data_IF_286573620817
#
_entry.id   IF_286573620817
#
_cell.length_a   1.000
_cell.length_b   1.000
_cell.length_c   1.000
_cell.angle_alpha   90.00
_cell.angle_beta   90.00
_cell.angle_gamma   90.00
#
_symmetry.space_group_name_H-M   'P 1'
#
loop_
_entity.id
_entity.type
_entity.pdbx_description
1 polymer ?
#
# COMPACT_ATOMS: atom_id res chain seq x y z
N UNK A 1 -24.11 -48.25 -7.01
CA UNK A 1 -25.02 -48.03 -6.17
C UNK A 1 -24.22 -46.63 -5.31
N UNK A 2 -24.19 -45.63 -5.43
CA UNK A 2 -23.10 -44.84 -4.60
C UNK A 2 -24.79 -43.82 -4.34
N UNK A 3 -24.34 -43.97 -2.51
CA UNK A 3 -25.13 -43.24 -1.41
C UNK A 3 -24.96 -41.91 -1.99
N UNK A 4 -25.55 -41.32 -2.51
CA UNK A 4 -25.86 -39.37 -1.87
C UNK A 4 -26.15 -39.45 -0.57
N UNK A 5 -25.48 -38.65 0.06
CA UNK A 5 -25.44 -38.06 1.60
C UNK A 5 -25.82 -36.04 1.34
N UNK A 6 -27.16 -35.88 1.18
CA UNK A 6 -27.59 -34.75 1.28
C UNK A 6 -27.32 -34.20 2.73
N UNK A 7 -26.97 -32.57 3.12
CA UNK A 7 -27.04 -32.60 4.02
C UNK A 7 -27.43 -30.69 3.96
N UNK A 8 -28.53 -31.08 4.70
CA UNK A 8 -29.60 -29.74 4.68
C UNK A 8 -28.80 -28.58 5.67
N UNK A 9 -29.09 -27.52 5.00
CA UNK A 9 -29.19 -26.26 5.53
C UNK A 9 -30.41 -25.97 6.69
N UNK A 10 -29.75 -25.89 7.99
CA UNK A 10 -30.70 -25.08 8.91
C UNK A 10 -30.80 -23.94 8.78
N UNK A 11 -31.74 -23.24 8.40
CA UNK A 11 -32.06 -21.45 8.89
C UNK A 11 -32.46 -20.82 10.24
N UNK A 12 -31.78 -20.43 10.85
CA UNK A 12 -32.11 -19.82 12.34
C UNK A 12 -32.07 -18.45 12.16
N UNK A 13 -33.33 -17.56 11.99
CA UNK A 13 -34.02 -16.32 12.44
C UNK A 13 -33.98 -15.98 13.87
N UNK A 14 -33.07 -14.98 14.39
CA UNK A 14 -33.54 -13.92 15.45
C UNK A 14 -32.46 -13.64 15.29
N UNK A 15 -32.22 -11.81 15.08
CA UNK A 15 -33.65 -10.72 16.09
C UNK A 15 -32.82 -9.18 15.83
N UNK A 16 -33.06 -8.52 15.47
CA UNK A 16 -33.07 -7.17 15.15
C UNK A 16 -33.06 -6.69 16.96
N UNK A 17 -32.27 -5.76 17.18
CA UNK A 17 -31.99 -5.02 18.19
C UNK A 17 -31.04 -3.95 17.73
N UNK A 18 -32.40 -2.59 17.90
CA UNK A 18 -31.84 -1.42 17.42
C UNK A 18 -31.54 -0.70 18.93
N UNK A 19 -30.27 -0.03 19.07
CA UNK A 19 -30.05 1.13 20.71
C UNK A 19 -29.38 2.62 19.95
N UNK A 20 -30.50 3.46 20.16
CA UNK A 20 -30.92 4.56 20.39
C UNK A 20 -30.04 5.25 21.55
N UNK A 21 -29.86 5.67 22.17
CA UNK A 21 -29.26 6.59 23.11
C UNK A 21 -28.16 6.40 23.47
N UNK A 22 -27.24 7.43 23.39
CA UNK A 22 -26.05 8.32 24.23
C UNK A 22 -26.71 9.44 24.24
N UNK A 23 -26.61 10.25 25.94
CA UNK A 23 -26.48 11.34 26.14
C UNK A 23 -25.92 12.32 25.55
N UNK A 24 -26.45 13.89 25.94
CA UNK A 24 -25.60 15.27 26.00
C UNK A 24 -24.31 15.37 26.93
N UNK A 25 -23.48 15.75 27.06
CA UNK A 25 -23.07 16.54 27.95
C UNK A 25 -21.63 17.16 27.67
N UNK A 26 -22.46 18.71 27.34
CA UNK A 26 -21.52 19.69 27.46
C UNK A 26 -20.39 19.76 28.24
N UNK A 27 -19.18 20.06 28.22
CA UNK A 27 -18.25 20.73 29.34
C UNK A 27 -18.07 22.09 28.70
N UNK A 28 -17.97 22.99 29.62
CA UNK A 28 -17.82 24.83 29.37
C UNK A 28 -16.16 24.92 29.56
N UNK A 29 -15.93 25.84 28.74
CA UNK A 29 -14.59 26.85 28.93
C UNK A 29 -14.45 27.52 30.47
N UNK A 30 -13.49 27.47 30.90
CA UNK A 30 -13.57 28.91 31.22
C UNK A 30 -11.73 30.08 31.05
N UNK A 31 -12.12 30.54 31.40
CA UNK A 31 -11.56 32.06 31.04
C UNK A 31 -11.10 32.84 32.48
N UNK A 32 -9.52 33.16 32.03
CA UNK A 32 -9.30 34.51 32.60
C UNK A 32 -9.04 34.36 34.22
N UNK A 33 -7.82 35.04 35.19
CA UNK A 33 -7.73 36.28 35.14
C UNK A 33 -5.89 36.32 35.45
N UNK A 34 -4.75 37.47 34.93
CA UNK A 34 -4.18 38.47 35.45
C UNK A 34 -3.57 38.06 36.96
N UNK A 35 -1.96 38.37 37.30
CA UNK A 35 -1.67 39.32 37.28
C UNK A 35 -0.08 40.20 37.18
N UNK A 36 0.66 41.00 36.41
CA UNK A 36 1.74 41.59 36.48
C UNK A 36 3.63 41.62 37.29
N UNK A 37 4.05 41.99 36.54
CA UNK A 37 5.22 42.91 37.10
C UNK A 37 6.33 43.48 35.86
N UNK A 38 6.40 44.38 35.59
CA UNK A 38 7.27 45.25 34.92
C UNK A 38 8.46 45.14 35.21
N UNK A 39 9.89 45.48 33.74
CA UNK A 39 9.88 46.95 34.16
C UNK A 39 11.30 46.96 32.27
N UNK A 40 10.91 48.13 31.81
CA UNK A 40 11.40 49.07 30.69
C UNK A 40 12.12 48.52 30.18
N UNK A 41 13.07 49.26 28.91
CA UNK A 41 14.02 50.21 28.67
C UNK A 41 13.89 49.83 27.35
N UNK A 42 13.65 50.98 26.45
CA UNK A 42 13.62 51.69 24.69
C UNK A 42 14.64 51.41 24.37
N UNK A 43 14.73 51.54 23.08
CA UNK A 43 14.79 52.43 22.40
C UNK A 43 14.30 52.50 20.59
N UNK A 44 14.29 53.18 20.23
CA UNK A 44 13.65 53.88 18.97
C UNK A 44 14.13 53.18 17.72
N UNK A 45 13.27 52.71 16.48
CA UNK A 45 12.84 53.42 15.61
C UNK A 45 13.65 53.27 14.53
N UNK A 46 13.74 53.28 13.40
CA UNK A 46 13.94 53.71 11.83
C UNK A 46 13.22 53.13 11.12
N UNK A 47 12.47 54.01 10.34
CA UNK A 47 11.46 53.58 9.23
C UNK A 47 12.42 54.31 7.69
N UNK A 48 12.50 52.80 6.85
CA UNK A 48 13.05 53.37 5.81
C UNK A 48 11.86 52.51 4.95
N UNK A 49 11.27 53.53 3.82
CA UNK A 49 10.03 53.20 3.23
C UNK A 49 11.12 53.22 1.90
N UNK A 50 11.23 51.91 1.36
CA UNK A 50 11.77 52.06 0.14
C UNK A 50 10.24 50.67 -0.49
N UNK A 51 9.63 51.30 -1.88
CA UNK A 51 8.99 50.98 -2.90
C UNK A 51 9.38 50.46 -3.69
N UNK A 52 9.21 49.11 -4.76
CA UNK A 52 9.57 48.65 -6.03
C UNK A 52 11.14 47.83 -5.81
N UNK A 53 10.69 47.11 -6.79
CA UNK A 53 10.02 46.16 -7.27
C UNK A 53 9.69 44.80 -7.80
N UNK A 54 8.77 44.20 -7.15
CA UNK A 54 8.88 42.85 -7.69
C UNK A 54 8.40 42.52 -9.05
N UNK A 55 9.41 42.08 -9.61
CA UNK A 55 10.06 41.33 -11.00
C UNK A 55 9.31 39.94 -10.53
N UNK A 56 7.95 39.96 -10.69
CA UNK A 56 7.72 38.36 -10.95
C UNK A 56 8.04 37.79 -12.54
N UNK A 57 9.17 37.26 -12.24
CA UNK A 57 9.27 35.82 -12.86
C UNK A 57 8.80 34.71 -12.61
N UNK A 58 8.15 34.15 -12.73
CA UNK A 58 6.67 33.20 -12.66
C UNK A 58 7.95 32.38 -13.21
N UNK A 59 9.00 31.32 -12.88
CA UNK A 59 9.60 30.52 -13.18
C UNK A 59 8.56 29.17 -11.97
N UNK A 60 7.69 28.34 -12.14
CA UNK A 60 7.41 27.14 -11.33
C UNK A 60 8.29 26.74 -11.22
N UNK A 61 8.27 26.35 -9.50
CA UNK A 61 9.69 25.88 -8.81
C UNK A 61 9.41 24.46 -9.15
N UNK A 62 9.36 23.45 -9.94
CA UNK A 62 8.86 22.14 -9.74
C UNK A 62 9.41 20.81 -8.91
N UNK A 63 10.55 21.78 -8.34
CA UNK A 63 11.62 20.85 -8.11
C UNK A 63 11.44 20.58 -6.62
N UNK A 64 10.44 21.64 -5.53
CA UNK A 64 9.96 21.20 -4.51
C UNK A 64 8.71 20.61 -4.48
N UNK A 65 7.78 19.99 -5.50
CA UNK A 65 6.71 19.20 -5.00
C UNK A 65 7.30 17.55 -4.62
N UNK A 66 6.12 17.38 -3.89
CA UNK A 66 7.01 16.16 -3.02
C UNK A 66 6.89 14.76 -4.26
N UNK A 67 6.03 15.35 -5.53
CA UNK A 67 5.71 14.27 -6.28
C UNK A 67 6.98 14.16 -7.06
N UNK A 68 8.06 15.20 -7.38
CA UNK A 68 9.11 15.21 -8.14
C UNK A 68 10.18 14.45 -8.62
N UNK A 69 10.34 13.90 -7.15
CA UNK A 69 11.81 12.46 -7.17
C UNK A 69 11.12 11.22 -8.03
N UNK A 70 9.89 11.11 -8.08
CA UNK A 70 9.39 9.67 -8.56
C UNK A 70 8.85 10.20 -10.22
N UNK A 71 9.39 11.09 -10.58
CA UNK A 71 9.11 11.43 -11.97
C UNK A 71 10.18 10.10 -12.60
N UNK A 72 11.35 10.00 -12.35
CA UNK A 72 12.47 9.42 -12.61
C UNK A 72 11.87 7.93 -12.22
N UNK A 73 11.34 7.65 -11.32
CA UNK A 73 10.98 6.19 -10.90
C UNK A 73 9.76 5.50 -11.32
N UNK A 74 9.31 5.96 -12.36
CA UNK A 74 7.52 5.34 -13.61
C UNK A 74 8.26 4.24 -13.88
N UNK A 75 7.45 3.32 -14.27
CA UNK A 75 7.96 2.10 -15.14
C UNK A 75 8.27 2.71 -16.48
N UNK A 76 9.40 1.82 -17.01
CA UNK A 76 9.92 1.90 -18.08
C UNK A 76 9.38 0.71 -18.80
N UNK A 77 8.80 0.90 -20.13
CA UNK A 77 7.98 0.10 -20.95
C UNK A 77 8.47 -0.28 -22.31
N UNK A 78 8.19 -1.41 -22.53
CA UNK A 78 8.44 -1.92 -23.88
C UNK A 78 7.11 -2.56 -24.80
N UNK A 79 6.86 -2.39 -25.56
CA UNK A 79 5.36 -2.80 -26.33
C UNK A 79 5.87 -4.05 -27.16
N UNK A 80 5.40 -5.72 -26.57
CA UNK A 80 5.71 -6.65 -27.44
C UNK A 80 4.43 -7.36 -27.66
N UNK A 81 4.04 -7.68 -28.71
CA UNK A 81 2.95 -8.29 -29.21
C UNK A 81 1.15 -8.11 -28.36
N UNK A 82 1.79 -6.43 -27.71
CA UNK A 82 0.23 -6.05 -27.65
C UNK A 82 0.68 -6.30 -25.95
N UNK A 83 1.79 -6.50 -25.29
CA UNK A 83 2.06 -6.54 -23.84
C UNK A 83 2.93 -5.15 -23.76
N UNK A 84 2.81 -4.84 -22.65
CA UNK A 84 3.95 -3.89 -21.99
C UNK A 84 4.82 -4.45 -21.31
N UNK A 85 5.57 -4.46 -21.42
CA UNK A 85 6.79 -5.49 -20.33
C UNK A 85 7.39 -4.33 -19.84
N UNK A 86 7.67 -4.35 -18.67
CA UNK A 86 8.36 -3.73 -17.83
C UNK A 86 10.04 -3.54 -17.78
N UNK A 87 10.89 -2.92 -18.28
CA UNK A 87 12.40 -2.75 -18.69
C UNK A 87 13.41 -2.56 -17.11
N UNK A 88 12.21 -2.01 -16.56
CA UNK A 88 13.11 -1.57 -14.94
C UNK A 88 12.56 -2.10 -13.88
N UNK A 89 12.61 -3.65 -13.50
CA UNK A 89 11.76 -4.38 -12.83
C UNK A 89 12.04 -4.54 -11.53
N UNK A 90 13.66 -3.96 -11.46
CA UNK A 90 14.19 -4.04 -10.05
C UNK A 90 13.82 -1.96 -9.46
N UNK A 91 13.40 -1.54 -9.97
CA UNK A 91 12.54 -0.34 -9.36
C UNK A 91 11.58 -0.56 -7.84
N UNK A 92 12.08 0.01 -6.96
CA UNK A 92 10.71 -0.41 -5.64
C UNK A 92 9.53 0.22 -6.20
N UNK A 93 9.09 1.43 -6.99
CA UNK A 93 7.99 1.69 -7.17
C UNK A 93 7.50 0.96 -8.59
N UNK A 94 8.25 -0.16 -8.86
CA UNK A 94 7.41 -0.84 -10.13
C UNK A 94 5.69 -1.04 -10.10
N UNK A 95 5.09 -0.90 -11.10
CA UNK A 95 3.78 -1.29 -10.49
C UNK A 95 3.59 -2.13 -11.86
N UNK A 96 3.73 -3.83 -11.17
CA UNK A 96 3.25 -4.44 -11.84
C UNK A 96 1.96 -5.11 -11.58
N UNK A 97 1.02 -4.70 -12.74
CA UNK A 97 -0.55 -5.04 -12.45
C UNK A 97 -0.64 -5.31 -13.70
N UNK A 98 -2.23 -5.93 -14.13
CA UNK A 98 -3.44 -6.19 -15.38
C UNK A 98 -2.95 -5.28 -16.53
N UNK A 99 -1.89 -4.63 -16.56
CA UNK A 99 -1.58 -3.61 -17.93
C UNK A 99 -0.05 -3.72 -18.49
N UNK A 100 1.12 -3.68 -17.29
CA UNK A 100 2.20 -4.09 -17.28
C UNK A 100 2.43 -5.01 -16.23
N UNK A 101 3.68 -5.78 -17.19
CA UNK A 101 3.82 -7.56 -16.92
C UNK A 101 5.54 -7.01 -16.41
N UNK A 102 5.97 -8.24 -15.89
CA UNK A 102 7.34 -8.14 -15.48
C UNK A 102 7.83 -9.49 -16.60
N UNK A 103 9.15 -9.66 -16.96
CA UNK A 103 9.69 -10.58 -17.57
C UNK A 103 9.34 -12.04 -16.93
N UNK A 104 9.43 -13.22 -17.61
CA UNK A 104 9.32 -14.44 -17.26
C UNK A 104 10.86 -14.34 -16.59
N UNK A 105 11.68 -14.29 -17.19
CA UNK A 105 12.89 -13.93 -16.39
C UNK A 105 13.31 -13.35 -15.79
N UNK A 106 12.84 -12.40 -15.38
CA UNK A 106 12.68 -11.49 -14.02
C UNK A 106 12.74 -12.23 -12.57
N UNK A 107 13.66 -12.23 -11.75
CA UNK A 107 14.01 -12.92 -10.44
C UNK A 107 14.49 -11.58 -9.71
N UNK A 108 14.26 -11.22 -8.75
CA UNK A 108 14.71 -10.10 -7.56
C UNK A 108 16.28 -10.45 -7.71
N UNK A 109 17.66 -9.87 -7.33
CA UNK A 109 19.03 -10.14 -7.33
C UNK A 109 19.45 -10.45 -5.59
N UNK A 110 18.17 -9.67 -4.63
CA UNK A 110 18.60 -9.54 -3.29
C UNK A 110 17.44 -9.99 -2.57
N UNK A 111 16.61 -11.19 -2.66
CA UNK A 111 15.58 -11.96 -1.64
C UNK A 111 16.40 -12.63 -0.84
N UNK A 112 16.13 -12.28 0.24
CA UNK A 112 16.09 -12.78 1.82
C UNK A 112 14.77 -13.15 2.52
N UNK A 113 14.53 -14.22 3.42
CA UNK A 113 13.72 -14.54 4.80
C UNK A 113 13.90 -13.40 5.67
N UNK A 114 13.09 -12.43 5.92
CA UNK A 114 12.72 -11.57 6.79
C UNK A 114 13.05 -12.48 8.26
N UNK A 115 13.66 -12.02 9.06
CA UNK A 115 12.93 -11.74 10.91
C UNK A 115 11.86 -11.90 11.69
N UNK A 116 11.15 -12.01 10.61
CA UNK A 116 9.75 -12.27 11.16
C UNK A 116 8.94 -13.43 11.80
N UNK A 117 7.70 -13.34 12.07
CA UNK A 117 7.56 -14.80 12.10
C UNK A 117 6.07 -15.36 11.00
N UNK A 118 6.32 -16.19 10.57
CA UNK A 118 5.72 -16.97 9.62
C UNK A 118 4.58 -17.79 10.19
N UNK A 119 3.70 -18.07 9.15
CA UNK A 119 2.50 -19.00 9.89
C UNK A 119 3.37 -20.41 9.47
N UNK A 120 4.05 -20.65 9.36
CA UNK A 120 4.55 -21.88 8.44
C UNK A 120 5.97 -21.86 9.79
N UNK A 121 5.80 -21.10 10.33
CA UNK A 121 7.67 -21.53 10.82
C UNK A 121 9.43 -21.27 9.81
N UNK A 122 9.57 -21.66 10.31
CA UNK A 122 11.25 -21.48 9.88
C UNK A 122 11.44 -22.50 8.76
N UNK A 123 10.74 -23.18 7.94
CA UNK A 123 10.55 -23.44 6.52
C UNK A 123 11.14 -22.47 5.58
N UNK A 124 12.30 -22.83 4.86
CA UNK A 124 13.42 -22.47 4.17
C UNK A 124 12.40 -22.42 2.56
N UNK A 125 11.24 -21.42 2.34
CA UNK A 125 10.71 -22.00 0.97
C UNK A 125 10.12 -20.32 0.20
N UNK A 126 10.47 -20.34 -1.25
CA UNK A 126 10.07 -18.94 -1.88
C UNK A 126 9.29 -17.95 -1.40
N UNK A 127 8.14 -18.05 -0.74
CA UNK A 127 7.39 -17.34 -0.65
C UNK A 127 7.92 -17.03 0.82
N UNK A 128 8.41 -17.50 1.50
CA UNK A 128 9.15 -16.42 2.56
C UNK A 128 10.43 -15.47 2.50
N UNK A 129 10.74 -15.56 1.24
CA UNK A 129 11.48 -14.22 0.97
C UNK A 129 10.67 -13.01 0.36
N UNK A 130 11.49 -11.99 0.44
CA UNK A 130 11.37 -10.46 -0.17
C UNK A 130 12.42 -10.06 -0.36
N UNK A 131 12.99 -9.13 -1.00
CA UNK A 131 13.65 -8.11 -1.24
C UNK A 131 14.36 -7.30 0.00
N UNK A 132 15.60 -7.67 0.24
CA UNK A 132 16.23 -7.18 1.57
C UNK A 132 16.31 -5.87 2.21
N UNK A 133 15.70 -4.79 1.02
CA UNK A 133 15.47 -3.83 1.97
C UNK A 133 13.55 -3.54 2.35
N UNK A 134 12.30 -4.23 1.58
CA UNK A 134 11.84 -4.32 2.12
C UNK A 134 11.52 -5.42 3.21
N UNK A 135 11.99 -6.42 3.44
CA UNK A 135 11.98 -7.43 4.54
C UNK A 135 12.88 -6.78 5.85
N UNK A 136 13.92 -5.90 5.97
CA UNK A 136 14.32 -5.00 6.88
C UNK A 136 13.26 -4.06 7.48
N UNK A 137 12.58 -3.17 6.69
CA UNK A 137 11.11 -2.71 6.88
C UNK A 137 9.79 -3.30 7.14
N UNK A 138 9.54 -4.85 7.32
CA UNK A 138 8.89 -5.60 7.56
C UNK A 138 9.06 -6.04 9.23
N UNK A 139 10.53 -6.65 8.88
CA UNK A 139 10.85 -6.90 10.63
C UNK A 139 10.72 -5.30 11.80
N UNK A 140 10.88 -3.97 11.11
CA UNK A 140 11.09 -3.51 11.74
C UNK A 140 9.13 -2.94 12.22
N UNK A 141 8.25 -3.32 11.06
CA UNK A 141 6.84 -3.26 11.67
C UNK A 141 6.84 -4.05 12.46
N UNK A 142 6.65 -5.35 11.90
CA UNK A 142 6.53 -6.51 12.80
C UNK A 142 6.92 -6.17 14.47
N UNK A 143 7.67 -5.49 14.65
CA UNK A 143 8.39 -5.24 15.96
C UNK A 143 7.58 -4.73 17.01
N UNK A 144 7.02 -3.04 15.55
CA UNK A 144 6.35 -2.12 16.48
C UNK A 144 4.77 -2.54 16.25
N UNK A 145 4.08 -3.62 15.72
CA UNK A 145 3.30 -4.39 16.14
C UNK A 145 3.58 -4.98 17.37
N UNK A 146 4.01 -5.71 17.46
CA UNK A 146 4.41 -6.70 18.78
C UNK A 146 4.42 -5.46 19.92
N UNK A 147 5.29 -4.38 19.93
CA UNK A 147 5.18 -3.69 20.94
C UNK A 147 3.90 -3.02 21.47
N UNK A 148 2.71 -3.09 20.58
CA UNK A 148 1.42 -2.37 20.88
C UNK A 148 0.41 -3.98 20.89
N UNK A 149 1.64 -4.79 21.33
CA UNK A 149 0.49 -6.09 22.45
C UNK A 149 -0.15 -7.01 20.72
N UNK A 150 0.31 -6.43 19.73
CA UNK A 150 -0.24 -7.15 18.13
C UNK A 150 0.41 -8.25 17.57
N UNK A 151 0.16 -9.42 17.28
CA UNK A 151 0.75 -10.24 16.65
C UNK A 151 0.63 -11.03 15.17
N UNK A 152 1.50 -9.96 14.09
CA UNK A 152 1.44 -10.33 12.48
C UNK A 152 2.45 -11.67 12.48
N UNK A 153 1.50 -12.46 11.55
CA UNK A 153 2.08 -13.68 10.70
C UNK A 153 2.47 -13.37 9.44
N UNK A 154 3.75 -13.46 8.50
CA UNK A 154 3.73 -13.84 6.93
C UNK A 154 3.14 -14.81 6.57
N UNK A 155 2.66 -15.03 5.68
CA UNK A 155 2.05 -15.91 4.83
C UNK A 155 2.40 -16.34 3.34
N UNK A 156 2.81 -15.07 3.01
CA UNK A 156 3.69 -15.24 1.23
C UNK A 156 3.73 -14.12 0.78
N UNK A 157 4.98 -14.11 0.68
CA UNK A 157 6.24 -13.01 -0.05
C UNK A 157 6.61 -13.39 -1.49
N UNK A 158 7.78 -13.51 -1.84
CA UNK A 158 8.28 -13.58 -3.25
C UNK A 158 6.82 -15.03 -3.68
N UNK A 159 6.84 -14.80 -5.27
CA UNK A 159 6.74 -15.83 -5.69
C UNK A 159 6.82 -15.73 -7.34
N UNK A 160 7.61 -16.78 -8.38
CA UNK A 160 8.34 -16.48 -9.07
C UNK A 160 7.47 -16.90 -10.52
N UNK A 161 7.72 -16.30 -11.43
CA UNK A 161 6.45 -16.17 -12.66
C UNK A 161 6.04 -17.90 -12.62
N UNK A 162 7.35 -18.84 -12.53
CA UNK A 162 7.13 -19.91 -12.92
C UNK A 162 6.18 -20.72 -11.93
N UNK A 163 6.35 -20.30 -10.81
CA UNK A 163 5.11 -20.81 -9.46
C UNK A 163 3.92 -19.64 -10.35
N UNK A 164 4.07 -18.74 -10.34
CA UNK A 164 2.63 -17.76 -10.10
C UNK A 164 1.73 -18.90 -11.88
N UNK A 165 2.73 -19.20 -12.56
CA UNK A 165 2.07 -20.13 -14.12
C UNK A 165 1.33 -20.97 -13.18
N UNK A 166 1.89 -21.66 -12.47
CA UNK A 166 1.27 -22.66 -11.81
C UNK A 166 0.14 -22.84 -11.16
N UNK A 167 -0.09 -21.86 -10.44
CA UNK A 167 -1.30 -21.04 -9.58
C UNK A 167 -2.18 -20.58 -10.49
N UNK A 168 -1.95 -19.84 -11.64
CA UNK A 168 -2.92 -19.66 -12.80
C UNK A 168 -3.47 -21.13 -13.37
N UNK A 169 -2.90 -21.76 -13.93
CA UNK A 169 -2.90 -23.22 -14.35
C UNK A 169 -4.03 -23.94 -14.09
N UNK A 170 -4.18 -23.91 -12.78
CA UNK A 170 -4.67 -24.59 -11.91
C UNK A 170 -6.07 -24.02 -11.70
N UNK A 171 -6.06 -22.81 -11.65
CA UNK A 171 -7.25 -22.03 -11.43
C UNK A 171 -8.43 -22.25 -12.63
N UNK A 172 -7.33 -22.38 -13.87
CA UNK A 172 -8.10 -22.25 -14.79
C UNK A 172 -8.61 -23.38 -14.84
N UNK A 173 -8.08 -24.93 -14.58
CA UNK A 173 -8.44 -25.73 -14.70
C UNK A 173 -9.60 -26.67 -13.82
N UNK A 174 -9.61 -25.23 -12.56
CA UNK A 174 -10.46 -25.31 -11.50
C UNK A 174 -12.15 -24.94 -11.94
N UNK A 175 -11.87 -23.33 -12.68
CA UNK A 175 -12.90 -22.33 -12.57
C UNK A 175 -13.31 -21.67 -14.29
N UNK A 176 -12.22 -22.41 -15.03
CA UNK A 176 -12.08 -21.58 -16.65
C UNK A 176 -11.57 -20.67 -16.64
N UNK A 177 -11.00 -19.94 -17.73
CA UNK A 177 -9.65 -19.03 -17.62
C UNK A 177 -10.28 -17.49 -17.42
N UNK A 178 -11.76 -17.37 -17.50
CA UNK A 178 -12.00 -15.71 -17.39
C UNK A 178 -12.27 -15.67 -15.62
N UNK A 179 -13.05 -16.87 -15.12
CA UNK A 179 -12.72 -16.49 -13.54
C UNK A 179 -11.52 -16.82 -13.07
N UNK A 180 -10.44 -17.26 -14.01
CA UNK A 180 -8.97 -17.37 -13.49
C UNK A 180 -8.15 -16.07 -13.54
N UNK A 181 -8.64 -15.31 -14.31
CA UNK A 181 -7.75 -14.29 -14.90
C UNK A 181 -8.64 -12.78 -13.55
N UNK A 182 -9.94 -13.00 -13.32
CA UNK A 182 -10.57 -12.25 -12.09
C UNK A 182 -9.74 -12.55 -11.18
N UNK A 183 -9.74 -13.79 -10.91
CA UNK A 183 -9.27 -14.35 -9.30
C UNK A 183 -8.26 -14.28 -8.71
N UNK A 184 -7.10 -14.47 -9.59
CA UNK A 184 -5.32 -14.58 -9.69
C UNK A 184 -4.81 -13.92 -10.51
N UNK A 185 -3.54 -13.35 -10.61
CA UNK A 185 -3.14 -12.76 -11.46
C UNK A 185 -2.33 -13.56 -12.71
N UNK A 186 -2.16 -13.09 -13.86
CA UNK A 186 -1.53 -13.80 -15.10
C UNK A 186 -0.02 -13.42 -14.64
N UNK A 187 0.85 -14.84 -15.07
CA UNK A 187 2.28 -15.15 -15.05
C UNK A 187 2.61 -13.82 -15.74
N UNK A 188 3.49 -13.20 -14.89
CA UNK A 188 4.08 -11.33 -14.97
C UNK A 188 3.70 -10.25 -14.61
N UNK A 189 2.10 -10.45 -13.98
CA UNK A 189 1.25 -8.97 -13.61
C UNK A 189 1.33 -9.28 -11.82
N UNK A 190 1.79 -10.61 -11.40
CA UNK A 190 1.50 -10.95 -9.98
C UNK A 190 2.62 -9.91 -9.11
N UNK A 191 2.65 -8.36 -8.17
CA UNK A 191 3.45 -7.97 -7.47
C UNK A 191 4.20 -9.03 -6.74
N UNK A 192 3.60 -10.12 -6.34
CA UNK A 192 4.65 -11.06 -5.48
C UNK A 192 5.75 -11.49 -6.34
N UNK A 193 6.06 -11.45 -7.61
CA UNK A 193 7.24 -11.40 -8.21
C UNK A 193 8.49 -10.53 -7.70
N UNK A 194 8.10 -9.21 -7.77
CA UNK A 194 8.36 -7.87 -7.63
C UNK A 194 9.78 -8.23 -6.16
N UNK A 195 8.68 -9.38 -5.51
CA UNK A 195 9.65 -9.39 -4.12
C UNK A 195 9.55 -8.57 -2.89
N UNK A 196 8.33 -7.64 -3.59
CA UNK A 196 8.31 -6.09 -2.64
C UNK A 196 6.49 -6.60 -2.00
N UNK A 197 5.77 -7.21 -2.30
CA UNK A 197 4.55 -8.04 -1.68
C UNK A 197 4.73 -8.88 -0.58
N UNK A 198 4.00 -8.76 0.62
CA UNK A 198 3.83 -9.74 1.44
C UNK A 198 2.62 -9.91 2.37
N UNK A 199 1.84 -11.03 2.04
CA UNK A 199 0.32 -11.32 2.54
C UNK A 199 0.69 -11.70 3.71
N UNK A 200 -0.50 -10.54 5.14
CA UNK A 200 -0.09 -10.96 6.48
C UNK A 200 -1.60 -10.73 6.76
N UNK A 201 -1.10 -11.77 8.16
CA UNK A 201 -2.45 -12.26 8.89
C UNK A 201 -2.07 -12.42 9.89
N UNK A 202 -2.98 -13.08 11.09
CA UNK A 202 -2.86 -13.31 12.52
C UNK A 202 -3.15 -14.87 12.62
N UNK A 203 -2.87 -15.03 14.14
CA UNK A 203 -3.38 -16.24 14.46
C UNK A 203 -5.04 -16.82 14.63
N UNK A 204 -5.26 -15.57 15.06
CA UNK A 204 -7.07 -15.56 15.26
C UNK A 204 -7.94 -15.52 14.08
N UNK A 205 -7.58 -15.14 13.34
CA UNK A 205 -7.84 -15.76 11.66
C UNK A 205 -7.62 -16.81 11.10
N UNK A 206 -6.44 -17.89 12.30
CA UNK A 206 -6.20 -19.30 11.53
C UNK A 206 -5.18 -18.99 10.44
N UNK A 207 -4.76 -17.75 10.08
CA UNK A 207 -3.40 -17.40 8.94
C UNK A 207 -4.46 -17.00 7.15
N UNK A 208 -5.82 -17.19 7.95
CA UNK A 208 -6.22 -17.27 6.27
C UNK A 208 -6.31 -15.93 5.60
N UNK A 209 -5.74 -15.46 4.67
CA UNK A 209 -5.65 -14.75 3.17
C UNK A 209 -7.41 -14.28 3.40
N UNK A 210 -8.38 -13.67 4.15
CA UNK A 210 -9.66 -13.29 3.67
C UNK A 210 -9.94 -11.46 4.02
N UNK A 211 -10.94 -11.29 3.63
CA UNK A 211 -11.09 -9.62 4.05
C UNK A 211 -11.60 -9.46 5.41
N UNK A 212 -12.17 -10.41 6.14
CA UNK A 212 -12.75 -10.38 7.65
C UNK A 212 -10.85 -9.73 8.14
N UNK A 213 -9.40 -10.18 8.12
CA UNK A 213 -8.58 -9.88 8.46
C UNK A 213 -8.64 -8.06 8.68
N UNK A 214 -8.79 -7.46 7.67
CA UNK A 214 -9.11 -6.44 8.15
C UNK A 214 -10.06 -5.55 9.06
N UNK A 215 -10.56 -6.56 9.29
CA UNK A 215 -11.43 -5.99 11.07
C UNK A 215 -10.98 -6.91 12.09
N UNK A 216 -9.46 -6.97 11.93
CA UNK A 216 -9.06 -7.83 13.48
C UNK A 216 -7.89 -6.28 14.03
N UNK A 217 -7.79 -6.44 15.05
CA UNK A 217 -7.00 -5.71 15.85
C UNK A 217 -5.76 -5.59 14.89
N UNK A 218 -5.11 -6.22 14.39
CA UNK A 218 -3.88 -6.40 13.88
C UNK A 218 -4.33 -5.75 12.03
N UNK A 219 -5.37 -6.07 11.58
CA UNK A 219 -5.66 -5.96 10.38
C UNK A 219 -6.06 -3.97 10.42
N UNK A 220 -6.37 -3.57 11.28
CA UNK A 220 -6.85 -2.39 11.68
C UNK A 220 -5.73 -1.62 11.51
N UNK A 221 -4.76 -2.06 12.57
CA UNK A 221 -3.41 -1.53 12.91
C UNK A 221 -2.31 -1.62 11.74
N UNK A 222 -2.17 -2.21 10.59
CA UNK A 222 -1.35 -2.50 9.87
C UNK A 222 -1.96 -1.35 8.59
N UNK A 223 -3.25 -1.58 8.56
CA UNK A 223 -3.84 0.45 7.60
C UNK A 223 -3.70 0.93 8.55
N UNK A 224 -3.84 1.12 9.52
CA UNK A 224 -2.89 2.93 10.10
C UNK A 224 -1.68 2.56 9.93
N UNK A 225 -1.10 2.04 10.14
CA UNK A 225 0.67 2.12 10.50
C UNK A 225 1.87 1.78 9.70
N UNK A 226 1.37 0.96 8.48
CA UNK A 226 2.25 -0.07 7.11
C UNK A 226 2.65 1.23 7.06
N UNK A 227 2.15 2.34 6.39
CA UNK A 227 3.01 3.49 5.77
C UNK A 227 4.40 3.85 6.12
N UNK A 228 3.76 4.46 7.76
CA UNK A 228 5.59 4.58 8.46
C UNK A 228 6.53 3.74 8.32
N UNK A 229 6.38 2.06 7.69
CA UNK A 229 7.21 1.22 7.15
C UNK A 229 7.77 1.24 5.87
N UNK A 230 7.32 1.94 5.09
CA UNK A 230 6.89 1.97 3.38
C UNK A 230 6.15 1.07 2.69
N UNK A 231 4.91 0.36 3.76
CA UNK A 231 4.35 -0.73 2.82
C UNK A 231 2.64 0.58 2.82
N UNK A 232 2.24 -0.43 1.61
CA UNK A 232 0.71 0.57 1.83
C UNK A 232 -0.42 -0.50 1.63
N UNK A 233 -1.14 -0.75 2.19
CA UNK A 233 -2.35 -1.67 1.54
C UNK A 233 -2.77 -1.48 0.06
N UNK A 234 -2.31 -2.41 -0.80
CA UNK A 234 -2.11 -2.56 -1.99
C UNK A 234 -3.31 -2.48 -2.45
N UNK A 235 -4.68 -3.52 -2.23
CA UNK A 235 -5.80 -3.44 -2.89
C UNK A 235 -7.23 -3.00 -1.83
N UNK A 236 -7.55 -1.38 -1.74
CA UNK A 236 -7.97 -0.94 -0.79
C UNK A 236 -9.52 -1.05 -1.56
N UNK A 237 -10.73 -1.41 -0.37
CA UNK A 237 -11.89 -1.13 -0.22
C UNK A 237 -12.37 -0.30 -1.19
N UNK A 238 -13.17 -0.47 -2.50
CA UNK A 238 -13.79 0.61 -2.95
C UNK A 238 -12.96 0.83 -3.99
N UNK A 239 -11.61 0.41 -4.46
CA UNK A 239 -10.49 0.98 -5.13
C UNK A 239 -10.57 0.23 -6.47
N UNK A 240 -11.37 -1.45 -6.74
CA UNK A 240 -11.68 -2.10 -6.83
C UNK A 240 -11.44 -2.12 -9.05
N UNK A 241 -12.21 -0.54 -8.78
CA UNK A 241 -12.44 -0.16 -10.26
C UNK A 241 -11.09 0.34 -11.00
N UNK A 242 -10.15 0.83 -10.20
CA UNK A 242 -8.53 0.98 -10.62
C UNK A 242 -7.85 0.14 -10.77
N UNK A 243 -7.62 -0.76 -9.06
CA UNK A 243 -6.56 -1.60 -9.05
C UNK A 243 -7.22 -3.11 -9.98
N UNK A 244 -8.30 -3.04 -10.43
CA UNK A 244 -8.80 -4.70 -10.73
C UNK A 244 -8.92 -6.11 -10.18
N UNK A 245 -8.27 -5.15 -8.83
CA UNK A 245 -8.37 -6.35 -7.86
C UNK A 245 -9.57 -6.85 -6.60
N UNK A 246 -10.34 -7.09 -6.04
CA UNK A 246 -10.86 -7.17 -5.08
C UNK A 246 -10.29 -6.61 -3.95
N UNK A 247 -11.08 -6.10 -2.61
CA UNK A 247 -10.21 -6.05 -1.54
C UNK A 247 -9.44 -6.76 -0.84
N UNK A 248 -8.41 -6.52 -0.93
CA UNK A 248 -7.37 -7.59 -0.34
C UNK A 248 -6.73 -6.98 1.14
N UNK A 249 -7.51 -7.10 2.18
CA UNK A 249 -6.82 -6.65 3.59
C UNK A 249 -5.34 -6.73 3.94
N UNK A 250 -5.04 -8.06 3.65
CA UNK A 250 -3.83 -8.78 4.20
C UNK A 250 -2.84 -8.48 2.91
N UNK A 251 -2.67 -8.11 1.82
CA UNK A 251 -2.01 -7.80 0.76
C UNK A 251 -1.15 -6.40 0.96
N UNK A 252 0.45 -6.29 1.58
CA UNK A 252 0.59 -5.49 1.50
C UNK A 252 2.34 -4.98 0.46
N UNK A 253 1.94 -4.45 0.28
CA UNK A 253 2.99 -3.53 -0.78
C UNK A 253 4.18 -2.91 -0.45
N UNK A 254 5.56 -2.91 -0.43
CA UNK A 254 6.71 -2.23 -0.28
C UNK A 254 6.95 -1.14 -1.46
N UNK A 255 6.53 0.09 -0.67
CA UNK A 255 7.35 1.33 -1.62
C UNK A 255 7.98 2.49 -2.01
N UNK A 256 8.98 1.85 -0.57
CA UNK A 256 9.26 3.44 0.65
C UNK A 256 8.72 3.97 0.96
N UNK A 257 9.36 4.87 2.56
CA UNK A 257 8.28 5.27 3.35
C UNK A 257 7.96 6.22 2.76
N UNK A 258 8.63 7.05 2.29
CA UNK A 258 8.20 8.67 1.81
C UNK A 258 6.80 8.59 0.86
N UNK A 259 6.84 7.53 -0.14
CA UNK A 259 6.14 7.26 -1.03
C UNK A 259 4.83 6.47 -0.68
N UNK A 260 4.95 5.73 0.52
CA UNK A 260 3.85 5.25 1.15
C UNK A 260 2.84 6.45 2.29
N UNK A 261 4.11 7.22 2.75
CA UNK A 261 3.56 8.33 3.31
C UNK A 261 2.28 8.94 2.78
N UNK A 262 2.90 9.56 1.53
CA UNK A 262 2.21 10.37 0.23
C UNK A 262 0.81 9.38 0.02
N UNK A 263 1.31 8.17 -0.56
CA UNK A 263 0.30 7.58 -0.63
C UNK A 263 -1.09 7.25 0.23
N UNK A 264 -0.76 6.68 1.63
CA UNK A 264 -1.69 6.75 2.73
C UNK A 264 -2.40 8.28 2.99
N UNK A 265 -1.72 9.42 3.12
CA UNK A 265 -2.10 10.61 3.53
C UNK A 265 -2.84 11.27 2.51
N UNK A 266 -3.17 10.52 1.09
CA UNK A 266 -3.74 11.25 0.05
C UNK A 266 -5.17 10.52 -0.32
N UNK A 267 -5.26 9.17 0.31
CA UNK A 267 -5.98 7.72 0.26
C UNK A 267 -5.78 7.25 -1.45
N UNK A 268 -4.65 7.40 -1.91
CA UNK A 268 -4.06 6.98 -3.17
C UNK A 268 -3.93 5.46 -3.46
N UNK A 269 -4.43 4.78 -4.66
CA UNK A 269 -4.01 3.85 -4.81
C UNK A 269 -2.30 3.74 -5.75
N UNK A 270 -1.43 2.94 -5.83
CA UNK A 270 -0.23 3.17 -6.29
C UNK A 270 -0.61 3.51 -7.77
N UNK A 271 -1.38 3.33 -8.53
CA UNK A 271 -1.96 3.52 -9.85
C UNK A 271 -2.24 5.25 -10.04
N UNK A 272 -3.21 5.69 -9.01
CA UNK A 272 -3.52 6.84 -8.34
C UNK A 272 -2.69 7.66 -8.26
N UNK A 273 -1.24 7.33 -7.36
CA UNK A 273 -0.04 7.94 -7.58
C UNK A 273 0.62 8.29 -8.83
N UNK A 274 0.93 6.98 -9.46
CA UNK A 274 1.48 7.61 -10.61
C UNK A 274 0.61 8.46 -11.59
N UNK A 275 -0.83 8.56 -11.71
CA UNK A 275 -1.62 9.46 -12.18
C UNK A 275 -1.11 10.49 -12.25
N UNK A 276 -0.67 11.08 -10.45
CA UNK A 276 -0.64 11.83 -10.44
C UNK A 276 1.04 12.70 -10.60
N UNK A 277 1.60 11.51 -10.30
CA UNK A 277 3.23 12.09 -11.37
C UNK A 277 3.67 12.09 -12.61
N UNK A 278 2.74 11.42 -13.13
CA UNK A 278 2.39 11.76 -14.77
C UNK A 278 1.82 13.00 -15.00
N UNK A 279 0.63 13.82 -14.19
CA UNK A 279 0.08 14.80 -14.18
C UNK A 279 1.09 15.85 -13.80
N UNK A 280 2.29 15.65 -13.33
CA UNK A 280 3.14 16.73 -12.56
C UNK A 280 4.17 16.70 -13.89
N UNK A 281 4.58 15.38 -14.55
CA UNK A 281 5.23 15.83 -15.68
C UNK A 281 4.91 16.42 -16.57
N UNK A 282 4.07 15.99 -17.58
CA UNK A 282 3.02 16.64 -18.18
C UNK A 282 2.69 18.36 -18.04
N UNK A 283 2.89 18.96 -16.74
CA UNK A 283 2.88 20.16 -16.32
C UNK A 283 4.75 20.92 -16.68
N UNK A 284 5.17 19.83 -16.32
CA UNK A 284 7.05 20.53 -16.43
C UNK A 284 7.33 20.57 -17.74
N UNK A 285 6.70 19.61 -18.81
CA UNK A 285 7.30 19.19 -19.81
C UNK A 285 6.84 20.21 -20.94
N UNK A 286 5.34 20.62 -20.72
CA UNK A 286 4.24 21.99 -21.16
C UNK A 286 5.18 22.91 -20.74
N UNK A 287 5.34 23.33 -19.43
CA UNK A 287 6.01 24.77 -19.18
C UNK A 287 7.44 24.66 -19.57
N UNK A 288 8.43 24.33 -20.20
CA UNK A 288 9.62 24.34 -21.11
C UNK A 288 9.35 24.39 -22.21
N UNK A 289 7.97 23.94 -22.71
CA UNK A 289 7.68 24.62 -24.43
C UNK A 289 7.39 26.14 -24.52
N UNK A 290 8.13 27.03 -23.99
CA UNK A 290 8.36 29.03 -24.66
C UNK A 290 9.17 29.01 -24.69
#
# INVERSE_FOLDING_TARGET
>A
MMHFISFMIALSLAGFHTSADYLAGDIEKPAAETETAKTDTNTEAEKETETKTEKETGGKDYQNDPLYPYIAQQNKLEEKDGVQYITNPENILVLANKEYSLQSTYSPPDLVRPNVTFSFGDAQVEKAQMRKEAGSQLEAMFTAAKQDGLTLYAVSGYRSYKRQQEVFSAEVAAKGEAKAKEAVAVPGTSEHQTGLAMDISSRDQGFNLTEAFGETPEGQWLQKNAHNYGFILRYMKGKEAVTQYQYESWHYRYVGKDAATIIYENDWTLEEFFQHVQALQKKIDGGTAK
#
